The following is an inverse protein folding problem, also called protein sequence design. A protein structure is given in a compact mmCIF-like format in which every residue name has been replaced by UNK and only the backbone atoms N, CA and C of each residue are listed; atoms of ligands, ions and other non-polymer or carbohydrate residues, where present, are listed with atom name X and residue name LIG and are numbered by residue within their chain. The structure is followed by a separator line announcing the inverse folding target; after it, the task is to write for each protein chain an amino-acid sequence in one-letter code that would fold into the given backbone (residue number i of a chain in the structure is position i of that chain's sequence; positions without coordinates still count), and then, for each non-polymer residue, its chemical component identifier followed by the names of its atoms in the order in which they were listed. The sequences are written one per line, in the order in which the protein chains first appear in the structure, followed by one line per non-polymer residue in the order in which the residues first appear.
data_IF_902803713871
#
_entry.id   IF_902803713871
#
_cell.length_a   1.000
_cell.length_b   1.000
_cell.length_c   1.000
_cell.angle_alpha   90.00
_cell.angle_beta   90.00
_cell.angle_gamma   90.00
#
_symmetry.space_group_name_H-M   'P 1'
#
loop_
_entity.id
_entity.type
_entity.pdbx_description
1 polymer ?
#
# COMPACT_ATOMS: atom_id res chain seq x y z
N UNK A 1 -13.46 -21.81 -8.18
CA UNK A 1 -11.88 -20.97 -8.22
C UNK A 1 -11.21 -20.74 -9.17
N UNK A 2 -10.84 -19.54 -9.57
CA UNK A 2 -10.02 -19.24 -11.01
C UNK A 2 -8.62 -18.29 -10.16
N UNK A 3 -7.07 -19.05 -11.17
CA UNK A 3 -6.09 -17.50 -10.57
C UNK A 3 -6.30 -16.70 -11.66
N UNK A 4 -6.15 -15.78 -11.34
CA UNK A 4 -5.87 -14.49 -12.06
C UNK A 4 -4.42 -13.84 -11.52
N UNK A 5 -3.79 -13.09 -12.14
CA UNK A 5 -2.99 -12.29 -12.36
C UNK A 5 -3.79 -10.86 -12.24
N UNK A 6 -3.86 -10.05 -11.32
CA UNK A 6 -4.95 -8.89 -10.92
C UNK A 6 -4.27 -7.55 -11.72
N UNK A 7 -4.77 -6.63 -12.61
CA UNK A 7 -4.22 -5.91 -13.50
C UNK A 7 -4.64 -4.62 -12.90
N UNK A 8 -5.39 -4.18 -12.68
CA UNK A 8 -6.54 -2.59 -12.08
C UNK A 8 -7.93 -3.58 -11.98
N UNK A 9 -8.80 -2.31 -11.10
CA UNK A 9 -10.13 -2.02 -11.18
C UNK A 9 -10.64 -1.51 -12.12
N UNK A 10 -12.22 -1.25 -12.88
CA UNK A 10 -12.97 -0.62 -14.00
C UNK A 10 -13.76 -0.24 -12.97
N UNK A 11 -14.68 1.05 -12.87
CA UNK A 11 -15.94 1.05 -12.66
C UNK A 11 -16.14 1.46 -13.73
N UNK A 12 -17.48 0.62 -14.60
CA UNK A 12 -18.29 0.20 -15.33
C UNK A 12 -19.48 1.60 -15.81
N UNK A 13 -19.75 1.63 -16.88
CA UNK A 13 -20.79 2.84 -16.72
C UNK A 13 -22.30 2.55 -15.70
N UNK A 14 -22.48 1.53 -15.04
CA UNK A 14 -23.71 1.22 -14.43
C UNK A 14 -22.95 0.86 -13.10
N UNK A 15 -23.76 0.15 -12.30
CA UNK A 15 -23.58 0.17 -10.58
C UNK A 15 -22.63 -1.25 -10.53
N UNK A 16 -21.48 -1.35 -11.62
CA UNK A 16 -21.13 -2.72 -11.34
C UNK A 16 -19.73 -2.27 -11.44
N UNK A 17 -18.76 -2.53 -10.28
CA UNK A 17 -17.24 -2.48 -10.19
C UNK A 17 -16.46 -3.52 -10.94
N UNK A 18 -15.89 -3.77 -11.82
CA UNK A 18 -15.22 -4.76 -12.19
C UNK A 18 -13.77 -4.99 -12.13
N UNK A 19 -13.05 -6.20 -12.03
CA UNK A 19 -11.88 -6.52 -12.00
C UNK A 19 -10.93 -7.06 -13.03
N UNK A 20 -10.04 -6.36 -14.06
CA UNK A 20 -9.43 -6.64 -14.86
C UNK A 20 -8.34 -7.44 -14.59
N UNK A 21 -7.96 -8.77 -15.18
CA UNK A 21 -6.99 -9.24 -14.78
C UNK A 21 -6.83 -10.31 -15.80
N UNK A 22 -5.46 -11.11 -15.76
CA UNK A 22 -5.06 -12.29 -16.16
C UNK A 22 -5.77 -13.19 -15.76
N UNK A 23 -6.44 -14.29 -16.70
CA UNK A 23 -7.09 -15.47 -15.98
C UNK A 23 -6.08 -16.48 -16.93
N UNK A 24 -5.51 -17.26 -15.70
CA UNK A 24 -4.38 -18.50 -16.16
C UNK A 24 -5.38 -19.82 -16.48
N UNK A 25 -6.49 -19.89 -16.36
CA UNK A 25 -7.30 -21.08 -16.30
C UNK A 25 -7.43 -20.99 -18.35
N UNK A 26 -7.86 -19.61 -18.62
CA UNK A 26 -8.03 -19.31 -20.04
C UNK A 26 -6.66 -19.01 -20.96
N UNK A 27 -6.27 -18.53 -20.14
CA UNK A 27 -4.79 -17.82 -20.81
C UNK A 27 -5.35 -16.76 -21.89
N UNK A 28 -6.42 -15.57 -21.83
CA UNK A 28 -6.71 -14.22 -22.11
C UNK A 28 -7.22 -13.55 -20.97
N UNK A 29 -7.06 -12.17 -21.25
CA UNK A 29 -7.58 -11.34 -20.50
C UNK A 29 -8.71 -11.09 -19.87
N UNK A 30 -9.49 -11.30 -18.78
CA UNK A 30 -10.78 -11.24 -18.59
C UNK A 30 -11.02 -10.00 -17.36
N UNK A 31 -12.33 -9.98 -17.23
CA UNK A 31 -13.18 -9.00 -16.18
C UNK A 31 -13.36 -10.16 -15.37
N UNK A 32 -13.87 -9.94 -14.00
CA UNK A 32 -14.83 -10.08 -13.51
C UNK A 32 -15.69 -9.00 -12.19
N UNK A 33 -16.63 -9.85 -12.62
CA UNK A 33 -17.57 -8.58 -11.17
C UNK A 33 -16.83 -8.62 -9.78
N UNK A 34 -16.59 -7.67 -9.26
CA UNK A 34 -16.44 -7.38 -7.79
C UNK A 34 -17.41 -7.83 -6.66
N UNK A 35 -18.71 -8.09 -6.98
CA UNK A 35 -19.40 -8.28 -5.95
C UNK A 35 -19.86 -9.84 -6.40
N UNK A 36 -19.51 -10.50 -6.81
CA UNK A 36 -19.36 -11.95 -7.36
C UNK A 36 -17.84 -12.82 -6.42
N UNK A 37 -17.22 -12.28 -6.08
CA UNK A 37 -16.00 -12.83 -5.31
C UNK A 37 -16.19 -12.69 -4.32
N UNK A 38 -16.29 -14.17 -3.58
CA UNK A 38 -16.44 -14.63 -2.21
C UNK A 38 -15.25 -14.21 -1.48
N UNK A 39 -14.31 -14.67 -1.83
CA UNK A 39 -12.92 -15.10 -0.77
C UNK A 39 -11.64 -14.89 -2.49
N UNK A 40 -10.74 -14.52 -1.75
CA UNK A 40 -9.18 -14.43 -2.74
C UNK A 40 -8.44 -15.42 -1.83
N UNK A 41 -7.64 -16.47 -2.37
CA UNK A 41 -6.38 -16.92 -2.03
C UNK A 41 -5.19 -16.72 -2.09
N UNK A 42 -4.80 -16.09 -1.85
CA UNK A 42 -3.07 -16.24 -2.24
C UNK A 42 -2.44 -17.62 -2.48
N UNK A 43 -2.06 -17.77 -3.55
CA UNK A 43 -1.42 -19.11 -4.17
C UNK A 43 -0.28 -19.50 -3.58
N UNK A 44 0.82 -18.39 -3.36
CA UNK A 44 2.27 -19.19 -2.88
C UNK A 44 1.87 -19.38 -1.00
N UNK A 45 0.87 -19.03 -0.34
CA UNK A 45 0.80 -18.71 1.01
C UNK A 45 -0.58 -19.85 1.44
N UNK A 46 -1.24 -20.08 0.54
CA UNK A 46 -1.98 -20.71 0.64
C UNK A 46 -3.26 -19.79 1.61
N UNK A 47 -3.35 -18.68 2.46
CA UNK A 47 -3.94 -17.79 3.16
C UNK A 47 -5.41 -17.33 2.15
N UNK A 48 -6.68 -17.61 2.47
CA UNK A 48 -7.56 -17.16 2.55
C UNK A 48 -7.71 -15.45 2.84
N UNK A 49 -8.47 -14.39 2.55
CA UNK A 49 -8.64 -13.53 2.56
C UNK A 49 -10.18 -13.04 1.91
N UNK A 50 -11.24 -12.87 3.16
CA UNK A 50 -12.32 -11.96 2.32
C UNK A 50 -12.35 -11.25 1.32
N UNK A 51 -13.21 -11.30 0.67
CA UNK A 51 -13.15 -10.17 -0.94
C UNK A 51 -12.67 -8.74 -0.15
N UNK A 52 -13.68 -7.96 0.56
CA UNK A 52 -13.19 -6.62 0.69
C UNK A 52 -11.71 -5.92 1.47
N UNK A 53 -11.76 -6.24 2.27
CA UNK A 53 -10.11 -6.71 3.47
C UNK A 53 -9.26 -6.76 2.41
N UNK A 54 -9.04 -7.72 1.76
CA UNK A 54 -8.07 -8.34 0.46
C UNK A 54 -7.80 -6.71 -0.35
N UNK A 55 -9.33 -6.39 -1.15
CA UNK A 55 -8.71 -5.23 -1.82
C UNK A 55 -8.44 -3.71 -1.50
N UNK A 56 -9.03 -3.71 -0.25
CA UNK A 56 -9.23 -1.89 0.58
C UNK A 56 -7.74 -2.48 0.93
N UNK A 57 -7.78 -3.08 2.05
CA UNK A 57 -6.57 -3.07 2.88
C UNK A 57 -5.24 -3.79 2.95
N UNK A 58 -5.37 -5.17 1.81
CA UNK A 58 -3.80 -6.02 1.15
C UNK A 58 -3.46 -5.31 0.00
N UNK A 59 -4.19 -4.46 -0.84
CA UNK A 59 -3.83 -3.86 -2.07
C UNK A 59 -3.90 -2.51 -1.91
N UNK A 60 -4.63 -2.18 -0.94
CA UNK A 60 -4.57 -0.43 -1.02
C UNK A 60 -6.04 0.43 -2.13
N UNK A 61 -6.77 -0.61 -2.60
CA UNK A 61 -7.52 -0.33 -3.62
C UNK A 61 -8.51 0.40 -3.24
N UNK A 62 -9.00 1.77 -4.15
CA UNK A 62 -9.81 2.64 -3.34
C UNK A 62 -11.61 2.20 -3.99
N UNK A 63 -12.29 1.47 -3.05
CA UNK A 63 -13.12 0.71 -3.73
C UNK A 63 -14.77 1.52 -3.23
N UNK A 64 -15.40 1.92 -3.72
CA UNK A 64 -16.33 3.25 -3.21
C UNK A 64 -17.77 2.09 -2.33
N UNK A 65 -17.92 2.62 -1.69
CA UNK A 65 -18.63 2.45 -0.54
C UNK A 65 -20.03 1.38 -0.52
N UNK A 66 -20.29 2.02 -1.92
CA UNK A 66 -21.99 0.98 -2.41
C UNK A 66 -21.56 -0.20 -2.66
N UNK A 67 -20.26 -0.65 -3.01
CA UNK A 67 -19.75 -1.83 -3.67
C UNK A 67 -19.31 -2.72 -2.72
N UNK A 68 -19.21 -2.07 -0.98
CA UNK A 68 -18.28 -3.00 -0.43
C UNK A 68 -19.76 -3.68 0.69
N UNK A 69 -19.49 -4.99 0.96
CA UNK A 69 -20.16 -5.26 2.00
C UNK A 69 -19.94 -4.92 3.71
N UNK A 70 -20.75 -4.84 3.98
CA UNK A 70 -21.14 -4.28 4.89
C UNK A 70 -20.32 -5.25 6.61
N UNK A 71 -19.38 -5.73 6.47
CA UNK A 71 -18.28 -6.59 6.78
C UNK A 71 -17.30 -5.88 7.10
N UNK A 72 -17.09 -4.72 8.34
CA UNK A 72 -16.35 -4.21 8.71
C UNK A 72 -15.74 -5.43 9.93
N UNK A 73 -14.78 -6.58 8.97
CA UNK A 73 -14.09 -7.08 9.86
C UNK A 73 -12.88 -6.79 9.76
N UNK A 74 -11.89 -5.71 9.71
CA UNK A 74 -11.17 -4.87 9.82
C UNK A 74 -11.12 -4.49 11.36
N UNK A 75 -9.90 -3.99 12.12
CA UNK A 75 -9.92 -3.75 13.61
C UNK A 75 -9.74 -2.21 12.86
N UNK A 76 -10.61 -1.53 13.97
CA UNK A 76 -10.90 -0.09 13.45
C UNK A 76 -9.27 0.69 13.92
N UNK A 77 -8.40 0.30 14.47
CA UNK A 77 -6.95 0.84 14.88
C UNK A 77 -6.47 0.67 13.73
N UNK A 78 -5.87 -0.31 13.00
CA UNK A 78 -4.94 -0.55 11.57
C UNK A 78 -5.71 0.47 10.67
N UNK A 79 -6.84 -0.13 10.05
CA UNK A 79 -7.66 1.49 9.72
C UNK A 79 -7.12 3.15 9.60
N UNK A 80 -6.99 2.83 10.92
CA UNK A 80 -7.20 4.63 11.15
C UNK A 80 -5.52 4.94 11.20
N UNK A 81 -4.69 3.95 11.43
CA UNK A 81 -3.06 4.01 11.43
C UNK A 81 -2.48 4.67 9.83
N UNK A 82 -3.04 3.58 9.26
CA UNK A 82 -3.00 3.01 7.78
C UNK A 82 -3.43 4.55 7.04
N UNK A 83 -4.53 4.56 7.28
CA UNK A 83 -5.19 6.30 6.89
C UNK A 83 -4.64 7.23 7.13
N UNK A 84 -4.09 7.21 7.91
CA UNK A 84 -2.88 9.05 8.95
C UNK A 84 -1.63 8.75 7.59
N UNK A 85 -1.00 7.08 7.62
CA UNK A 85 0.30 7.41 7.17
C UNK A 85 0.24 7.19 5.31
N UNK A 86 -0.88 7.24 5.15
CA UNK A 86 -1.06 6.31 3.37
C UNK A 86 0.11 6.81 2.43
N UNK A 87 0.27 8.20 2.47
CA UNK A 87 1.08 9.15 1.34
C UNK A 87 2.17 8.60 1.92
N UNK A 88 2.43 8.79 3.13
CA UNK A 88 3.64 8.49 3.77
C UNK A 88 4.34 7.23 3.01
N UNK A 89 3.62 6.47 3.40
CA UNK A 89 3.43 5.01 3.09
C UNK A 89 4.11 4.49 1.73
N UNK A 90 3.37 5.61 0.54
CA UNK A 90 3.62 5.36 -1.05
C UNK A 90 4.89 5.93 -1.02
N UNK A 91 4.92 6.62 -0.40
CA UNK A 91 6.99 7.31 -1.01
C UNK A 91 7.34 6.01 -0.13
N UNK A 92 7.67 5.87 0.80
CA UNK A 92 8.56 4.87 1.29
C UNK A 92 8.72 3.75 0.69
N UNK A 93 7.30 3.20 0.05
CA UNK A 93 7.55 1.95 -0.51
C UNK A 93 7.53 2.13 -1.96
N UNK A 94 7.58 3.22 -2.67
CA UNK A 94 8.29 3.12 -3.84
C UNK A 94 10.07 3.81 -3.89
N UNK A 95 10.41 4.27 -2.56
CA UNK A 95 11.81 4.10 -2.60
C UNK A 95 12.43 2.57 -2.45
N UNK A 96 11.65 1.92 -1.42
CA UNK A 96 12.38 0.36 -0.96
C UNK A 96 12.09 -0.36 -2.28
N UNK A 97 11.51 0.24 -3.59
CA UNK A 97 11.05 -0.60 -4.94
C UNK A 97 12.08 -0.02 -5.89
N UNK A 98 12.94 1.18 -5.84
CA UNK A 98 13.51 1.67 -6.95
C UNK A 98 14.51 1.06 -7.34
N UNK A 99 14.96 -0.40 -6.71
CA UNK A 99 16.21 -1.20 -7.18
C UNK A 99 15.25 -2.29 -7.64
N UNK A 100 13.62 -2.39 -7.31
CA UNK A 100 12.81 -3.59 -7.86
C UNK A 100 12.67 -4.93 -6.87
N UNK A 101 13.15 -4.56 -5.67
CA UNK A 101 13.13 -5.03 -4.20
C UNK A 101 13.14 -4.92 -2.78
N UNK A 102 11.88 -4.66 -2.14
CA UNK A 102 12.13 -4.71 -0.97
C UNK A 102 12.21 -5.92 -0.07
N UNK A 103 12.76 -5.16 0.68
CA UNK A 103 13.32 -6.20 2.00
C UNK A 103 13.00 -6.30 3.26
N UNK A 104 12.77 -7.17 4.04
CA UNK A 104 12.09 -7.64 5.60
C UNK A 104 12.26 -6.48 6.05
N UNK A 105 13.80 -6.03 6.11
CA UNK A 105 14.48 -5.15 7.25
C UNK A 105 13.82 -3.46 6.94
N UNK A 106 13.76 -3.21 5.71
CA UNK A 106 12.85 -2.26 4.88
C UNK A 106 11.22 -2.04 5.35
N UNK A 107 10.79 -3.45 5.23
CA UNK A 107 9.30 -3.03 5.70
C UNK A 107 9.32 -2.63 6.98
N UNK A 108 10.06 -3.08 8.10
CA UNK A 108 10.44 -3.37 9.42
C UNK A 108 10.48 -1.64 9.54
N UNK A 109 11.17 -0.81 9.22
CA UNK A 109 11.51 0.53 9.40
C UNK A 109 10.15 1.43 8.60
N UNK A 110 9.68 0.95 7.55
CA UNK A 110 8.64 1.62 6.96
C UNK A 110 6.93 1.44 7.93
N UNK A 111 6.89 0.39 8.87
CA UNK A 111 6.02 -0.14 9.60
C UNK A 111 6.38 0.82 10.81
N UNK A 112 7.47 0.65 11.09
CA UNK A 112 7.73 1.62 12.53
C UNK A 112 7.94 3.38 12.28
N UNK A 113 7.52 3.64 10.88
CA UNK A 113 7.14 5.07 10.32
C UNK A 113 5.74 5.31 10.77
N UNK A 114 4.86 3.95 10.58
CA UNK A 114 3.69 4.21 10.38
C UNK A 114 3.09 4.26 11.87
N UNK A 115 3.85 3.34 12.80
CA UNK A 115 3.62 3.40 14.32
C UNK A 115 4.25 4.75 14.99
N UNK A 116 4.81 5.14 14.71
CA UNK A 116 5.02 6.53 14.85
C UNK A 116 4.19 7.63 14.79
N UNK A 117 3.70 7.85 13.41
CA UNK A 117 2.14 8.30 12.63
C UNK A 117 1.17 8.00 14.03
N UNK A 118 0.74 6.45 14.11
CA UNK A 118 -0.24 6.38 15.07
C UNK A 118 -0.03 6.61 16.35
N UNK A 119 1.46 6.76 17.26
CA UNK A 119 1.61 6.86 18.44
C UNK A 119 1.16 8.51 18.74
N UNK A 120 1.72 9.60 17.46
CA UNK A 120 1.01 10.71 17.83
C UNK A 120 -0.25 11.27 17.84
N UNK A 121 -1.10 10.08 17.60
CA UNK A 121 -2.90 10.67 17.92
C UNK A 121 -3.19 9.24 18.57
N UNK A 122 -2.23 8.88 19.65
CA UNK A 122 -2.42 7.74 20.48
C UNK A 122 -3.12 6.93 20.05
N UNK A 123 -2.67 6.29 18.65
CA UNK A 123 -3.38 4.64 18.20
C UNK A 123 -2.02 3.47 18.15
N UNK A 124 -1.70 2.92 19.00
CA UNK A 124 -1.20 1.83 19.30
C UNK A 124 -1.41 0.93 18.70
N UNK A 125 -0.45 0.56 17.36
CA UNK A 125 -0.94 -0.51 17.15
C UNK A 125 -0.26 -2.16 18.16
N UNK A 126 -1.48 -2.99 18.02
CA UNK A 126 -0.75 -4.36 18.74
C UNK A 126 -0.01 -5.37 17.71
N UNK A 127 0.46 -6.30 17.78
CA UNK A 127 1.19 -7.49 17.50
C UNK A 127 0.50 -7.74 16.32
N UNK A 128 -0.61 -7.82 16.25
CA UNK A 128 -1.80 -8.00 14.82
C UNK A 128 -1.81 -6.87 14.36
N UNK A 129 -2.21 -5.89 14.01
CA UNK A 129 -2.21 -4.82 13.67
C UNK A 129 -0.67 -4.63 12.70
N UNK A 130 0.20 -5.14 13.49
CA UNK A 130 1.56 -4.65 12.87
C UNK A 130 2.02 -5.97 11.97
N UNK A 131 1.34 -6.96 11.84
CA UNK A 131 1.99 -8.11 11.10
C UNK A 131 0.56 -7.67 10.02
N UNK A 132 -0.41 -7.01 9.88
CA UNK A 132 -1.34 -6.27 8.85
C UNK A 132 -0.64 -4.97 8.10
N UNK A 133 0.29 -4.69 8.93
CA UNK A 133 0.52 -3.26 8.11
C UNK A 133 1.84 -3.63 7.86
N UNK A 134 2.90 -4.74 7.89
CA UNK A 134 4.26 -5.37 7.37
C UNK A 134 3.47 -6.06 5.75
N UNK A 135 2.26 -7.07 5.92
CA UNK A 135 1.88 -7.22 4.68
C UNK A 135 0.90 -6.28 3.66
N UNK A 136 0.20 -5.52 4.17
CA UNK A 136 0.24 -3.89 3.34
C UNK A 136 1.24 -3.43 2.94
N UNK A 137 2.60 -2.96 3.74
CA UNK A 137 3.37 -2.36 2.92
C UNK A 137 4.04 -3.13 2.07
N UNK A 138 4.34 -4.51 1.87
CA UNK A 138 4.86 -5.52 1.32
C UNK A 138 4.24 -5.37 -0.46
N UNK A 139 2.46 -4.97 -0.22
CA UNK A 139 2.04 -5.87 -1.15
C UNK A 139 1.96 -4.26 -1.99
N UNK A 140 2.12 -2.95 -1.60
CA UNK A 140 2.24 -1.67 -1.99
C UNK A 140 3.09 -1.62 -3.54
N UNK A 141 2.50 -1.27 -4.55
CA UNK A 141 3.01 -1.37 -5.33
C UNK A 141 2.84 0.06 -6.04
N UNK A 142 3.34 1.24 -5.35
CA UNK A 142 3.29 2.88 -6.19
C UNK A 142 3.38 2.42 -7.50
N UNK A 143 2.48 3.58 -8.15
CA UNK A 143 2.92 3.84 -9.68
C UNK A 143 3.54 5.25 -9.83
N UNK A 144 4.01 5.95 -10.93
CA UNK A 144 4.07 7.30 -10.26
C UNK A 144 3.56 8.59 -10.38
N UNK A 145 2.30 8.20 -10.65
CA UNK A 145 1.23 9.21 -10.64
C UNK A 145 0.44 9.37 -9.38
N UNK A 146 0.71 8.08 -8.18
CA UNK A 146 0.49 7.64 -6.92
C UNK A 146 1.79 8.47 -6.08
N UNK A 147 2.87 8.58 -6.43
CA UNK A 147 3.95 9.16 -5.90
C UNK A 147 3.81 10.59 -5.96
N UNK A 148 3.48 10.99 -6.71
CA UNK A 148 3.09 12.35 -7.03
C UNK A 148 2.32 12.92 -6.40
N UNK A 149 1.72 12.35 -6.16
CA UNK A 149 0.03 12.67 -5.62
C UNK A 149 0.19 12.78 -4.36
N UNK A 150 1.25 11.51 -3.54
CA UNK A 150 1.32 11.95 -1.99
C UNK A 150 2.29 12.78 -1.60
N UNK A 151 3.83 13.23 -2.92
CA UNK A 151 4.85 13.61 -2.67
C UNK A 151 3.89 15.22 -2.26
N UNK A 152 2.94 15.73 -2.87
CA UNK A 152 1.83 16.88 -2.92
C UNK A 152 1.10 17.25 -1.82
N UNK A 153 0.48 15.71 -1.39
CA UNK A 153 -0.41 15.72 0.36
C UNK A 153 1.33 16.27 1.01
N UNK A 154 2.37 15.20 1.35
CA UNK A 154 3.44 15.40 1.86
C UNK A 154 3.93 16.94 2.08
N UNK A 155 4.02 17.65 0.89
CA UNK A 155 4.32 19.08 0.54
C UNK A 155 3.44 20.07 1.92
N UNK A 156 2.11 19.79 1.85
CA UNK A 156 1.00 20.31 2.80
C UNK A 156 1.39 19.72 4.23
N UNK A 157 1.92 19.20 4.63
CA UNK A 157 2.32 18.47 6.55
C UNK A 157 2.98 19.49 6.56
N UNK A 158 3.09 19.82 8.21
CA UNK A 158 3.91 20.76 9.30
C UNK A 158 5.30 20.06 8.64
N UNK A 159 6.09 21.13 8.58
CA UNK A 159 8.00 20.94 8.90
C UNK A 159 8.51 19.44 9.60
N UNK A 160 8.07 19.15 10.60
CA UNK A 160 8.67 18.29 11.75
C UNK A 160 8.14 17.16 11.04
N UNK A 161 6.90 16.81 10.16
CA UNK A 161 6.29 15.80 9.78
C UNK A 161 6.81 14.99 8.27
N UNK A 162 7.36 15.97 7.36
CA UNK A 162 7.92 15.99 6.22
C UNK A 162 9.83 15.88 6.59
N UNK A 163 9.94 16.03 7.92
CA UNK A 163 11.92 15.98 8.25
C UNK A 163 11.79 14.42 9.00
N UNK A 164 10.39 14.37 9.76
CA UNK A 164 10.44 12.30 10.00
C UNK A 164 10.37 11.73 8.37
N UNK A 165 9.55 12.02 7.45
CA UNK A 165 9.34 11.33 6.46
C UNK A 165 10.96 11.18 5.42
N UNK A 166 11.80 12.44 5.67
CA UNK A 166 13.12 12.36 4.81
C UNK A 166 13.86 11.26 5.65
N UNK A 167 13.35 11.42 7.21
CA UNK A 167 14.99 11.05 8.04
C UNK A 167 14.32 9.26 7.94
N UNK A 168 13.30 8.83 7.85
CA UNK A 168 12.49 7.44 7.03
C UNK A 168 12.92 7.02 6.16
N UNK A 169 12.92 8.18 4.66
CA UNK A 169 13.85 7.34 3.54
C UNK A 169 15.24 7.29 3.93
N UNK A 170 16.13 7.88 4.68
CA UNK A 170 17.20 7.34 4.94
C UNK A 170 17.47 6.34 5.93
N UNK A 171 16.90 5.73 6.94
CA UNK A 171 16.46 4.63 7.61
C UNK A 171 15.93 3.85 6.44
N UNK A 172 15.22 3.45 5.72
CA UNK A 172 15.11 2.63 4.42
C UNK A 172 15.97 2.26 3.77
N UNK A 173 17.28 3.41 3.15
CA UNK A 173 17.90 3.08 2.14
C UNK A 173 19.44 2.60 3.50
N UNK A 174 19.63 2.46 4.53
CA UNK A 174 20.33 2.21 5.43
C UNK A 174 20.26 1.03 6.15
N UNK A 175 18.69 0.57 6.23
CA UNK A 175 17.84 -0.98 6.69
C UNK A 175 19.22 -2.08 5.80
N UNK A 176 19.52 -1.98 4.87
CA UNK A 176 20.24 -3.40 4.08
C UNK A 176 22.07 -3.09 4.07
N UNK A 177 21.93 -1.96 4.44
CA UNK A 177 23.95 -1.48 4.19
C UNK A 177 24.06 -0.91 3.18
N UNK A 178 23.67 -1.30 1.76
CA UNK A 178 23.88 -1.13 0.38
C UNK A 178 23.05 -0.16 -0.45
N UNK A 179 23.61 1.30 -0.33
CA UNK A 179 22.78 2.73 -1.00
C UNK A 179 23.45 2.26 -2.59
N UNK A 180 21.81 1.93 -3.24
CA UNK A 180 21.89 2.32 -4.85
C UNK A 180 21.63 3.52 -5.29
N UNK A 181 22.32 3.48 -6.47
CA UNK A 181 22.24 4.84 -7.19
C UNK A 181 20.60 5.32 -7.53
N UNK A 182 19.48 4.21 -8.23
CA UNK A 182 18.20 4.48 -8.26
C UNK A 182 17.67 4.93 -7.11
N UNK A 183 18.25 4.97 -6.06
CA UNK A 183 17.34 5.29 -4.57
C UNK A 183 17.73 6.94 -4.12
N UNK A 184 18.92 6.95 -4.35
CA UNK A 184 19.62 8.34 -4.51
C UNK A 184 18.96 9.06 -4.91
N UNK A 185 18.73 8.46 -6.84
CA UNK A 185 18.14 9.65 -7.48
C UNK A 185 16.48 9.77 -7.26
N UNK A 186 15.99 8.89 -6.60
CA UNK A 186 14.78 8.87 -5.78
C UNK A 186 14.25 9.39 -5.06
N UNK A 187 15.33 9.73 -4.32
CA UNK A 187 15.35 10.95 -3.16
C UNK A 187 15.20 12.25 -3.43
N UNK A 188 16.54 12.77 -4.42
CA UNK A 188 16.03 13.92 -4.76
C UNK A 188 15.36 14.24 -5.60
N UNK A 189 14.77 13.51 -6.65
CA UNK A 189 13.06 13.71 -7.12
C UNK A 189 12.34 13.68 -6.28
N UNK A 190 11.99 13.26 -5.08
CA UNK A 190 10.95 13.48 -3.95
C UNK A 190 11.36 14.45 -3.04
N UNK A 191 12.30 15.39 -2.83
CA UNK A 191 12.79 16.26 -2.26
C UNK A 191 12.72 17.58 -3.17
N UNK A 192 12.72 17.38 -3.86
CA UNK A 192 12.21 18.94 -5.55
C UNK A 192 10.51 18.45 -5.18
N UNK A 193 10.22 17.27 -5.49
CA UNK A 193 8.85 17.73 -5.24
C UNK A 193 8.01 18.13 -3.90
N UNK A 194 8.35 17.47 -2.65
CA UNK A 194 7.84 17.96 -1.51
C UNK A 194 8.37 19.46 -1.24
N UNK A 195 9.42 19.97 -1.42
CA UNK A 195 9.83 21.43 -1.60
C UNK A 195 9.25 22.42 -2.36
N UNK A 196 9.06 21.98 -3.92
CA UNK A 196 8.10 22.96 -4.82
C UNK A 196 6.43 23.21 -4.40
#
# INVERSE_FOLDING_TARGET
QRRVTLHRMKVSKGPALFIACFCHERQANRTFRYDRIQAVIDILTGELFDRDPFFTDELGICVPEQFRSCDDTIPPLFKQVRGRARDELVILAGLSRSDGCMRPEEIDVIVDHAQQIGADADLWLGAEDIARMQRYVRNLRPDFSSLVRAAHVVSDLPTHRQMRLLRACQTVMDADGIQHPDEISFIIEMQDLIAG
#
